data_IF_663025075130
#
_entry.id   IF_663025075130
#
_cell.length_a   1.000
_cell.length_b   1.000
_cell.length_c   1.000
_cell.angle_alpha   90.00
_cell.angle_beta   90.00
_cell.angle_gamma   90.00
#
_symmetry.space_group_name_H-M   'P 1'
#
loop_
_entity.id
_entity.type
_entity.pdbx_description
1 polymer ?
#
# COMPACT_ATOMS: atom_id res chain seq x y z
N UNK A 1 1.81 -37.37 -73.51
CA UNK A 1 1.07 -37.62 -72.89
C UNK A 1 0.77 -37.25 -71.03
N UNK A 2 -0.12 -37.13 -70.86
CA UNK A 2 -0.80 -37.05 -69.35
C UNK A 2 0.34 -35.83 -68.53
N UNK A 3 -0.47 -35.15 -67.95
CA UNK A 3 -0.32 -34.11 -67.16
C UNK A 3 -1.51 -34.90 -65.67
N UNK A 4 -0.67 -34.50 -64.45
CA UNK A 4 -1.35 -34.53 -63.71
C UNK A 4 -1.38 -33.53 -62.38
N UNK A 5 -1.53 -32.34 -62.48
CA UNK A 5 -1.69 -31.31 -61.38
C UNK A 5 -1.91 -32.15 -59.96
N UNK A 6 -1.87 -32.09 -58.48
CA UNK A 6 -2.03 -31.77 -57.62
C UNK A 6 -2.45 -30.67 -56.97
N UNK A 7 -3.40 -30.33 -56.89
CA UNK A 7 -3.96 -29.04 -56.27
C UNK A 7 -4.56 -29.65 -54.84
N UNK A 8 -3.78 -29.26 -53.43
CA UNK A 8 -4.35 -29.09 -51.92
C UNK A 8 -5.02 -28.05 -51.81
N UNK A 9 -6.81 -27.81 -51.61
CA UNK A 9 -7.04 -27.49 -51.00
C UNK A 9 -7.02 -27.04 -49.70
N UNK A 10 -7.03 -25.20 -49.63
CA UNK A 10 -6.68 -24.58 -48.60
C UNK A 10 -7.95 -24.66 -47.60
N UNK A 11 -8.56 -24.85 -47.05
CA UNK A 11 -9.97 -25.06 -45.98
C UNK A 11 -9.31 -23.78 -45.18
N UNK A 12 -10.39 -22.29 -45.52
CA UNK A 12 -10.45 -21.15 -44.74
C UNK A 12 -10.99 -21.46 -43.40
N UNK A 13 -10.03 -21.19 -42.69
CA UNK A 13 -11.30 -21.32 -41.18
C UNK A 13 -11.24 -19.61 -41.01
N UNK A 14 -12.57 -19.29 -41.06
CA UNK A 14 -13.24 -18.51 -40.82
C UNK A 14 -12.94 -17.50 -39.23
N UNK A 15 -12.33 -16.77 -39.11
CA UNK A 15 -11.79 -16.33 -37.23
C UNK A 15 -13.06 -15.58 -37.35
N UNK A 16 -13.64 -16.17 -36.15
CA UNK A 16 -14.41 -14.89 -35.17
C UNK A 16 -13.45 -13.84 -34.26
N UNK A 17 -13.92 -13.12 -34.70
CA UNK A 17 -13.13 -11.92 -33.90
C UNK A 17 -14.30 -11.66 -32.29
N UNK A 18 -13.33 -11.51 -31.30
CA UNK A 18 -13.51 -11.24 -30.04
C UNK A 18 -14.17 -10.11 -29.68
N UNK A 19 -15.35 -10.19 -29.37
CA UNK A 19 -15.82 -8.97 -29.40
C UNK A 19 -14.72 -8.64 -27.55
N UNK A 20 -14.56 -7.02 -27.86
CA UNK A 20 -14.30 -6.63 -26.10
C UNK A 20 -15.40 -6.46 -25.65
N UNK A 21 -15.03 -6.89 -24.25
CA UNK A 21 -16.11 -6.58 -23.09
C UNK A 21 -15.10 -5.65 -22.45
N UNK A 22 -15.81 -4.49 -22.72
CA UNK A 22 -15.25 -3.47 -21.54
C UNK A 22 -15.41 -4.09 -20.15
N UNK A 23 -15.19 -4.60 -19.37
CA UNK A 23 -15.02 -5.00 -17.36
C UNK A 23 -14.92 -3.50 -16.78
N UNK A 24 -15.70 -2.73 -16.59
CA UNK A 24 -15.43 -1.41 -15.94
C UNK A 24 -15.14 -2.03 -14.07
N UNK A 25 -13.69 -1.32 -13.42
CA UNK A 25 -13.68 -2.39 -12.13
C UNK A 25 -15.09 -1.65 -11.41
N UNK A 26 -15.91 -2.63 -10.71
CA UNK A 26 -16.79 -2.25 -10.17
C UNK A 26 -15.91 -1.83 -8.54
N UNK A 27 -15.77 -0.64 -8.32
CA UNK A 27 -15.37 -0.39 -6.80
C UNK A 27 -15.87 -0.51 -5.62
N UNK A 28 -16.32 -1.92 -5.29
CA UNK A 28 -16.86 -2.10 -4.14
C UNK A 28 -16.75 -1.66 -3.18
N UNK A 29 -17.06 -0.56 -2.39
CA UNK A 29 -17.17 -0.18 -1.01
C UNK A 29 -18.01 -0.45 -0.53
N UNK A 30 -17.62 -1.59 0.57
CA UNK A 30 -18.99 -2.03 1.71
C UNK A 30 -18.67 -0.91 2.41
N UNK A 31 -20.05 -0.38 2.29
CA UNK A 31 -20.82 0.21 3.36
C UNK A 31 -21.68 -0.54 3.81
N UNK A 32 -20.99 -1.13 4.84
CA UNK A 32 -22.04 -1.47 6.84
C UNK A 32 -22.73 -0.25 7.01
N UNK A 33 -24.49 -0.59 6.70
CA UNK A 33 -25.15 1.00 7.05
C UNK A 33 -25.30 0.49 8.59
N UNK A 34 -25.33 1.89 9.53
CA UNK A 34 -25.06 2.10 10.96
C UNK A 34 -26.30 1.14 11.15
N UNK A 35 -26.09 0.62 12.29
CA UNK A 35 -27.31 -0.11 12.89
C UNK A 35 -27.67 1.00 14.10
N UNK A 36 -29.16 1.10 14.35
CA UNK A 36 -29.86 1.75 15.07
C UNK A 36 -29.46 1.50 16.31
N UNK A 37 -29.30 2.58 17.03
CA UNK A 37 -29.17 2.60 18.98
C UNK A 37 -30.47 2.48 19.14
N UNK A 38 -30.60 1.50 20.09
CA UNK A 38 -31.91 1.70 21.07
C UNK A 38 -31.44 2.39 22.14
N UNK A 39 -32.45 3.74 22.69
CA UNK A 39 -32.33 4.28 23.92
C UNK A 39 -32.20 3.51 25.19
N UNK A 40 -31.50 4.32 26.48
CA UNK A 40 -31.13 3.27 27.60
C UNK A 40 -32.35 3.45 28.51
N UNK A 41 -33.12 2.28 28.37
CA UNK A 41 -33.81 2.29 29.83
C UNK A 41 -33.35 2.09 30.96
N UNK A 42 -33.14 2.73 31.99
CA UNK A 42 -32.62 2.11 33.40
C UNK A 42 -33.42 1.86 34.37
N UNK A 43 -33.38 0.30 35.13
CA UNK A 43 -33.80 0.58 36.14
C UNK A 43 -32.98 0.44 37.79
N UNK A 44 -33.22 0.87 38.47
CA UNK A 44 -32.23 1.10 39.90
C UNK A 44 -32.90 -0.25 40.65
N UNK A 45 -31.91 -1.20 41.18
CA UNK A 45 -31.35 -1.58 42.73
C UNK A 45 -30.51 -2.39 42.32
N UNK A 46 -29.68 -2.75 43.61
CA UNK A 46 -28.38 -3.27 43.67
C UNK A 46 -28.50 -4.30 44.05
N UNK A 47 -27.18 -5.31 44.08
CA UNK A 47 -26.97 -6.08 45.46
C UNK A 47 -24.92 -5.90 44.81
N UNK A 48 -24.27 -5.67 46.27
CA UNK A 48 -22.70 -5.76 46.42
C UNK A 48 -22.37 -7.03 45.83
N UNK A 49 -21.55 -7.19 44.78
CA UNK A 49 -20.07 -8.27 44.28
C UNK A 49 -19.33 -8.09 44.65
N UNK A 50 -18.61 -8.16 45.31
CA UNK A 50 -16.90 -8.05 44.81
C UNK A 50 -16.47 -9.38 44.19
N UNK A 51 -16.14 -8.70 42.75
CA UNK A 51 -15.92 -9.51 41.27
C UNK A 51 -14.86 -8.83 41.35
N UNK A 52 -13.58 -9.90 41.17
CA UNK A 52 -12.11 -9.72 40.97
C UNK A 52 -11.88 -9.49 39.06
N UNK A 53 -11.95 -8.09 38.57
CA UNK A 53 -11.54 -7.74 37.22
C UNK A 53 -10.68 -8.93 36.49
N UNK A 54 -11.47 -10.16 36.04
CA UNK A 54 -10.27 -10.70 34.84
C UNK A 54 -10.15 -10.32 34.07
N UNK A 55 -9.30 -9.39 33.80
CA UNK A 55 -8.68 -8.65 32.62
C UNK A 55 -8.75 -9.67 31.50
N UNK A 56 -9.84 -9.64 30.16
CA UNK A 56 -10.34 -10.03 28.92
C UNK A 56 -8.63 -10.60 28.39
N UNK A 57 -8.41 -11.83 28.25
CA UNK A 57 -7.25 -12.16 27.55
C UNK A 57 -7.65 -11.66 25.96
N UNK A 58 -6.51 -10.70 25.60
CA UNK A 58 -6.64 -10.27 24.17
C UNK A 58 -7.04 -10.96 23.60
N UNK A 59 -7.88 -11.17 22.64
CA UNK A 59 -8.38 -12.20 21.82
C UNK A 59 -7.81 -12.00 20.16
N UNK A 60 -7.02 -12.89 20.15
CA UNK A 60 -6.06 -12.81 18.94
C UNK A 60 -6.97 -12.35 17.71
N UNK A 61 -5.96 -11.28 16.95
CA UNK A 61 -6.31 -10.79 15.40
C UNK A 61 -7.79 -10.15 15.75
N UNK A 62 -8.18 -9.47 16.38
CA UNK A 62 -9.18 -8.20 16.08
C UNK A 62 -8.46 -7.36 15.64
N UNK A 63 -8.69 -7.12 13.76
CA UNK A 63 -8.67 -5.99 13.29
C UNK A 63 -9.10 -5.00 13.75
N UNK A 64 -8.87 -4.04 14.16
CA UNK A 64 -9.70 -2.48 15.13
C UNK A 64 -9.99 -1.80 14.03
N UNK A 65 -10.84 -1.57 13.39
CA UNK A 65 -10.88 -0.65 12.09
C UNK A 65 -11.30 0.83 12.39
N UNK A 66 -11.65 0.68 14.14
CA UNK A 66 -11.43 2.19 14.51
C UNK A 66 -10.62 2.33 15.70
N UNK A 67 -10.35 3.83 15.55
CA UNK A 67 -9.32 4.21 16.06
C UNK A 67 -9.25 3.95 17.72
N UNK A 68 -8.55 3.43 18.83
CA UNK A 68 -8.54 3.36 20.10
C UNK A 68 -8.40 5.00 20.88
N UNK A 69 -9.90 5.49 21.17
CA UNK A 69 -9.57 6.60 22.04
C UNK A 69 -9.58 6.66 23.22
N UNK A 70 -9.31 5.66 23.88
CA UNK A 70 -8.73 5.45 25.08
C UNK A 70 -7.02 4.71 25.46
N UNK A 71 -6.28 5.22 24.56
CA UNK A 71 -4.80 5.37 24.25
C UNK A 71 -4.55 5.98 25.42
N UNK A 72 -3.50 5.66 26.32
CA UNK A 72 -2.39 6.99 27.22
C UNK A 72 -1.70 7.75 25.82
N UNK A 73 -2.26 9.13 25.78
CA UNK A 73 -1.62 9.55 25.39
C UNK A 73 -0.30 10.63 25.85
N UNK A 74 1.36 9.94 25.21
CA UNK A 74 2.54 10.78 25.61
C UNK A 74 2.63 12.38 25.33
N UNK A 75 3.25 12.25 26.69
CA UNK A 75 3.29 14.13 26.81
C UNK A 75 4.20 14.75 24.99
N UNK A 76 4.28 13.52 24.07
CA UNK A 76 5.13 14.09 23.37
C UNK A 76 4.60 13.61 21.95
N UNK A 77 2.75 13.11 22.34
CA UNK A 77 2.05 13.41 21.08
C UNK A 77 1.63 14.31 19.93
N UNK A 78 1.75 14.70 19.25
CA UNK A 78 1.82 16.28 18.50
C UNK A 78 0.08 16.33 18.31
N UNK A 79 -0.53 16.93 18.21
CA UNK A 79 -1.97 17.33 17.97
C UNK A 79 -2.63 17.61 16.52
N UNK A 80 -0.98 16.55 15.61
CA UNK A 80 -1.61 16.36 14.48
C UNK A 80 -1.78 15.54 13.80
N UNK A 81 -1.23 14.66 14.56
CA UNK A 81 -1.07 12.74 14.33
C UNK A 81 -2.54 12.30 14.45
N UNK A 82 -3.06 11.31 13.35
CA UNK A 82 -4.03 10.65 13.81
C UNK A 82 -4.20 9.59 14.77
N UNK A 83 -5.06 9.21 15.42
CA UNK A 83 -4.89 8.45 16.71
C UNK A 83 -4.97 6.76 16.13
N UNK A 84 -4.10 6.16 16.93
CA UNK A 84 -3.67 4.45 16.47
C UNK A 84 -4.82 3.95 16.74
N UNK A 85 -5.12 2.83 15.21
CA UNK A 85 -5.80 2.07 15.81
C UNK A 85 -5.23 0.66 16.45
N UNK A 86 -4.24 0.54 17.05
CA UNK A 86 -2.95 -0.07 17.99
C UNK A 86 -2.15 -0.05 18.42
N UNK A 87 -2.10 0.23 19.54
CA UNK A 87 -0.66 0.80 20.32
C UNK A 87 0.08 -0.51 20.72
N UNK A 88 1.07 -1.09 20.47
CA UNK A 88 2.27 -2.02 21.12
C UNK A 88 2.16 -1.75 22.74
N UNK A 89 2.05 -2.72 23.69
CA UNK A 89 1.65 -2.68 24.86
C UNK A 89 2.97 -3.70 25.55
N UNK A 90 3.76 -4.77 24.95
CA UNK A 90 4.69 -5.69 24.88
C UNK A 90 4.02 -6.80 25.17
N UNK A 91 2.58 -6.71 25.42
CA UNK A 91 2.02 -8.22 26.29
C UNK A 91 1.39 -9.53 25.40
N UNK A 92 1.91 -8.67 23.54
CA UNK A 92 1.56 -9.73 22.72
C UNK A 92 2.37 -10.73 22.58
N UNK A 93 1.69 -11.78 21.92
CA UNK A 93 2.16 -13.38 21.79
C UNK A 93 2.69 -12.98 20.25
N UNK A 94 4.33 -12.52 20.00
CA UNK A 94 4.72 -12.42 18.59
C UNK A 94 6.47 -13.18 18.64
N UNK A 95 6.64 -13.89 18.10
CA UNK A 95 7.83 -14.44 17.46
C UNK A 95 9.37 -13.21 17.77
N UNK A 96 8.76 -12.24 16.97
CA UNK A 96 9.50 -10.74 17.27
C UNK A 96 9.34 -10.05 18.82
N UNK A 97 10.42 -9.78 19.49
CA UNK A 97 10.55 -8.57 20.27
C UNK A 97 10.26 -7.24 19.79
N UNK A 98 8.58 -6.23 20.95
CA UNK A 98 8.70 -5.21 20.62
C UNK A 98 9.54 -4.16 20.82
N UNK A 99 10.34 -3.52 19.69
CA UNK A 99 10.96 -2.76 19.82
C UNK A 99 10.54 -1.51 20.08
N UNK A 100 8.92 -1.35 19.60
CA UNK A 100 7.85 -0.28 19.97
C UNK A 100 8.05 0.43 20.95
N UNK A 101 8.54 -0.23 22.07
CA UNK A 101 7.66 -0.13 23.66
C UNK A 101 8.89 0.26 24.30
N UNK A 102 10.20 0.20 23.46
CA UNK A 102 11.90 0.45 23.73
C UNK A 102 12.82 1.40 23.22
N UNK A 103 12.41 1.86 21.48
CA UNK A 103 12.10 2.78 20.87
C UNK A 103 12.37 4.31 21.66
N UNK A 104 11.98 4.65 22.54
CA UNK A 104 11.09 5.64 22.78
C UNK A 104 10.35 6.91 21.84
N UNK A 105 10.39 6.30 20.59
CA UNK A 105 9.45 6.54 19.58
C UNK A 105 7.77 7.24 19.84
N UNK A 106 7.58 8.26 19.77
CA UNK A 106 6.50 9.20 20.09
C UNK A 106 4.96 7.65 19.69
N UNK A 107 4.19 7.17 20.15
CA UNK A 107 2.77 6.35 20.21
C UNK A 107 2.24 7.02 19.01
N UNK A 108 2.08 8.09 18.86
CA UNK A 108 1.78 8.81 17.30
C UNK A 108 2.22 8.04 15.97
N UNK A 109 3.57 7.67 15.74
CA UNK A 109 4.20 6.83 14.94
C UNK A 109 3.33 5.57 14.44
N UNK A 110 2.42 4.91 15.26
CA UNK A 110 2.31 3.72 15.27
C UNK A 110 0.80 4.06 14.70
N UNK A 111 0.31 5.15 14.67
CA UNK A 111 -1.22 5.71 14.49
C UNK A 111 -0.61 5.74 12.67
N UNK A 112 0.65 6.33 12.20
CA UNK A 112 0.78 6.13 10.47
C UNK A 112 1.03 5.17 10.25
N UNK A 113 0.57 4.71 8.86
CA UNK A 113 0.69 4.01 7.76
C UNK A 113 2.15 4.04 6.85
N UNK A 114 3.00 3.36 6.74
CA UNK A 114 3.69 3.03 6.23
C UNK A 114 3.55 2.63 5.22
N UNK A 115 4.51 3.09 3.88
CA UNK A 115 4.90 2.77 2.95
C UNK A 115 5.87 2.14 2.41
N UNK A 116 6.06 0.70 2.17
CA UNK A 116 6.96 -0.26 2.06
C UNK A 116 7.18 -0.30 0.12
N UNK A 117 8.09 0.08 -0.43
CA UNK A 117 7.94 0.33 -1.89
C UNK A 117 9.29 0.20 -2.56
N UNK A 118 9.50 -0.30 -3.78
CA UNK A 118 10.87 0.06 -4.71
C UNK A 118 10.45 1.39 -5.57
N UNK A 119 11.56 2.41 -5.29
CA UNK A 119 11.30 3.37 -6.01
C UNK A 119 10.83 3.62 -7.86
N UNK A 120 10.05 4.00 -7.81
CA UNK A 120 9.92 3.98 -9.67
C UNK A 120 10.96 4.60 -10.16
N UNK A 121 11.45 4.27 -11.40
CA UNK A 121 12.42 4.51 -12.32
C UNK A 121 11.75 5.55 -12.93
N UNK A 122 12.99 6.70 -12.76
CA UNK A 122 12.58 7.98 -13.30
C UNK A 122 12.31 8.11 -15.01
N UNK A 123 11.31 8.59 -15.14
CA UNK A 123 10.96 8.44 -16.62
C UNK A 123 11.82 9.65 -17.49
N UNK A 124 12.56 10.19 -16.88
CA UNK A 124 13.45 11.58 -17.58
C UNK A 124 15.08 11.20 -17.82
N UNK A 125 15.27 9.58 -16.69
CA UNK A 125 16.59 8.93 -17.14
C UNK A 125 16.61 7.77 -17.28
N UNK A 126 17.61 7.28 -17.82
CA UNK A 126 17.31 5.78 -18.10
C UNK A 126 18.36 4.72 -17.54
N UNK A 127 19.04 5.45 -16.48
CA UNK A 127 19.83 4.89 -15.16
C UNK A 127 18.34 3.81 -14.20
N UNK A 128 19.04 3.21 -13.46
CA UNK A 128 18.43 2.08 -12.98
C UNK A 128 19.14 1.39 -11.31
N UNK A 129 19.62 2.14 -11.13
CA UNK A 129 21.11 2.11 -9.64
C UNK A 129 19.79 2.32 -8.49
N UNK A 130 19.01 3.63 -8.73
CA UNK A 130 17.62 3.51 -7.16
C UNK A 130 16.51 2.56 -7.31
N UNK A 131 16.76 1.94 -8.16
CA UNK A 131 15.20 0.42 -8.19
C UNK A 131 15.77 -0.57 -7.64
N UNK A 132 17.09 -0.87 -6.87
CA UNK A 132 17.52 -1.79 -6.59
C UNK A 132 17.08 -2.03 -5.05
N UNK A 133 16.83 -1.22 -4.12
CA UNK A 133 16.84 -1.13 -3.17
C UNK A 133 15.08 -0.79 -2.66
N UNK A 134 14.66 -1.48 -1.84
CA UNK A 134 13.39 -1.17 -1.20
C UNK A 134 13.75 0.15 0.12
N UNK A 135 12.55 1.05 -0.13
CA UNK A 135 12.00 2.20 0.79
C UNK A 135 11.16 1.86 1.53
N UNK A 136 11.13 2.54 2.74
CA UNK A 136 9.89 2.50 3.46
C UNK A 136 10.06 4.34 4.12
N UNK A 137 9.07 4.89 3.68
CA UNK A 137 8.61 6.19 3.86
C UNK A 137 6.85 6.11 4.31
N UNK A 138 6.89 6.72 5.54
CA UNK A 138 5.59 7.12 6.51
C UNK A 138 4.61 8.09 5.64
N UNK A 139 3.91 7.57 5.61
CA UNK A 139 2.22 9.09 4.65
C UNK A 139 2.04 9.86 5.41
N UNK A 140 1.68 11.18 4.62
CA UNK A 140 1.51 12.55 4.48
C UNK A 140 0.55 12.65 6.06
N UNK A 141 0.87 13.60 6.24
CA UNK A 141 -0.09 14.02 7.44
C UNK A 141 -0.76 14.51 6.70
N UNK A 142 -2.48 15.11 6.91
CA UNK A 142 -3.86 15.72 6.52
C UNK A 142 -3.64 16.84 7.07
N UNK A 143 -3.00 17.42 8.51
CA UNK A 143 -2.60 18.18 9.07
C UNK A 143 -1.68 18.16 9.52
N UNK A 144 -0.64 19.63 9.14
CA UNK A 144 0.45 19.82 9.92
C UNK A 144 2.07 19.23 8.83
N UNK A 145 1.52 18.70 7.38
CA UNK A 145 2.52 18.27 6.22
C UNK A 145 3.38 19.55 5.79
N UNK A 146 2.79 20.60 5.70
CA UNK A 146 2.98 22.08 4.62
C UNK A 146 2.36 22.89 4.68
N UNK A 147 2.39 24.00 5.44
CA UNK A 147 2.08 25.87 5.23
C UNK A 147 3.04 26.72 5.04
N UNK A 148 2.41 27.80 4.62
CA UNK A 148 2.92 28.68 4.28
C UNK A 148 3.24 29.43 5.49
N UNK A 149 5.01 29.78 5.76
CA UNK A 149 5.33 30.66 7.13
C UNK A 149 4.31 32.62 6.46
N UNK A 150 4.20 32.65 7.30
CA UNK A 150 3.48 34.01 6.98
C UNK A 150 4.47 35.29 7.21
N UNK A 151 5.76 34.73 7.42
CA UNK A 151 6.64 36.05 7.83
C UNK A 151 7.70 36.27 6.27
N UNK A 152 8.29 34.94 5.88
CA UNK A 152 8.99 34.64 4.79
C UNK A 152 8.62 34.02 3.60
N UNK A 153 7.07 33.39 3.61
CA UNK A 153 6.44 32.53 2.70
C UNK A 153 7.16 30.89 2.85
N UNK A 154 8.24 30.61 3.42
CA UNK A 154 8.87 29.63 3.30
C UNK A 154 7.61 28.47 3.52
N UNK A 155 8.13 27.19 3.53
CA UNK A 155 7.14 25.93 3.43
C UNK A 155 7.90 25.05 5.25
N UNK A 156 7.02 25.60 5.80
CA UNK A 156 6.95 25.19 7.24
C UNK A 156 6.40 23.65 7.74
N UNK A 157 6.56 22.75 8.15
CA UNK A 157 5.98 21.64 8.40
C UNK A 157 6.06 21.21 10.08
N UNK A 158 5.24 20.78 10.69
CA UNK A 158 5.06 19.94 11.89
C UNK A 158 5.40 18.68 12.32
N UNK A 159 5.79 17.58 10.80
CA UNK A 159 6.07 16.75 11.00
C UNK A 159 7.57 16.22 10.83
N UNK A 160 7.69 15.53 11.73
CA UNK A 160 9.11 15.06 12.10
C UNK A 160 9.35 13.71 11.18
N UNK A 161 8.94 13.07 10.71
CA UNK A 161 9.29 12.12 10.01
C UNK A 161 9.07 12.37 8.21
N UNK A 162 8.63 13.76 7.74
CA UNK A 162 8.30 13.54 6.18
C UNK A 162 9.98 13.99 5.95
N UNK A 163 10.82 13.69 5.95
CA UNK A 163 12.48 14.04 5.70
C UNK A 163 13.38 12.66 5.72
N UNK A 164 12.41 11.60 6.84
CA UNK A 164 13.05 10.56 7.07
C UNK A 164 13.19 9.71 6.07
N UNK A 165 13.68 8.89 5.78
CA UNK A 165 13.72 7.46 4.58
C UNK A 165 14.74 6.12 4.98
N UNK A 166 14.11 5.43 5.28
CA UNK A 166 14.95 3.84 5.62
C UNK A 166 14.69 3.72 4.12
N UNK A 167 16.03 2.48 4.38
CA UNK A 167 16.24 1.73 2.75
C UNK A 167 17.10 0.62 3.66
N UNK A 168 16.26 -0.68 2.93
CA UNK A 168 16.73 -2.41 2.92
C UNK A 168 17.02 -2.67 1.52
N UNK A 169 17.49 -3.89 2.32
CA UNK A 169 17.69 -4.60 1.26
C UNK A 169 16.66 -6.06 0.36
N UNK A 170 15.76 -6.34 1.47
CA UNK A 170 14.96 -7.06 1.15
C UNK A 170 13.26 -6.14 1.22
N UNK A 171 12.50 -6.88 0.62
CA UNK A 171 10.87 -6.86 1.24
C UNK A 171 10.32 -6.97 2.81
N UNK A 172 11.47 -8.27 3.02
CA UNK A 172 11.24 -9.32 3.78
C UNK A 172 11.96 -8.25 5.61
N UNK A 173 12.46 -8.03 5.27
CA UNK A 173 13.37 -6.88 6.50
C UNK A 173 12.39 -5.83 6.04
N UNK A 174 12.49 -4.82 5.49
CA UNK A 174 11.09 -3.47 5.76
C UNK A 174 10.17 -4.05 6.53
N UNK A 175 9.20 -5.45 6.34
CA UNK A 175 8.05 -5.57 7.26
C UNK A 175 8.64 -5.93 8.62
N UNK A 176 9.66 -7.06 8.53
CA UNK A 176 10.13 -7.11 10.14
C UNK A 176 10.18 -5.99 10.74
N UNK A 177 10.86 -5.29 10.02
CA UNK A 177 11.13 -3.46 11.17
C UNK A 177 10.13 -3.14 11.10
N UNK A 178 9.07 -2.72 10.25
CA UNK A 178 7.91 -2.21 10.30
C UNK A 178 6.77 -3.01 11.51
N UNK A 179 6.85 -4.06 11.30
CA UNK A 179 6.28 -4.81 12.21
C UNK A 179 6.55 -4.66 13.69
N UNK A 180 8.04 -4.77 13.83
CA UNK A 180 9.24 -4.62 15.27
C UNK A 180 8.70 -3.39 15.82
N UNK A 181 8.25 -2.54 15.43
CA UNK A 181 7.70 -0.86 15.73
C UNK A 181 6.44 -0.89 15.73
N UNK A 182 5.64 -1.80 15.35
CA UNK A 182 4.39 -1.56 15.50
C UNK A 182 3.75 -0.91 14.29
N UNK A 183 4.49 -0.36 13.10
CA UNK A 183 3.81 0.71 12.21
C UNK A 183 2.89 -0.31 10.95
N UNK A 184 1.74 0.09 11.18
CA UNK A 184 0.63 -0.08 9.91
C UNK A 184 1.92 0.15 8.64
N UNK A 185 1.27 -0.69 7.54
CA UNK A 185 2.46 -0.85 6.62
C UNK A 185 1.71 -1.25 5.00
N UNK A 186 1.84 -0.87 4.24
CA UNK A 186 1.34 -1.23 3.19
C UNK A 186 2.49 -1.57 2.32
N UNK A 187 2.30 -2.24 1.49
CA UNK A 187 3.82 -3.07 0.59
C UNK A 187 2.76 -2.69 -0.68
N UNK A 188 3.92 -2.11 -1.20
CA UNK A 188 3.56 -1.52 -3.29
C UNK A 188 4.83 -2.81 -3.81
N UNK A 189 4.19 -3.45 -4.69
CA UNK A 189 4.85 -4.23 -5.13
C UNK A 189 5.49 -3.66 -6.75
N UNK A 190 6.60 -3.60 -7.39
CA UNK A 190 7.18 -3.30 -7.54
C UNK A 190 6.99 -3.69 -9.30
N UNK A 191 6.37 -2.14 -10.34
CA UNK A 191 6.18 -2.40 -11.39
C UNK A 191 7.41 -2.67 -12.07
N UNK A 192 8.02 -4.24 -12.67
CA UNK A 192 9.15 -4.34 -13.60
C UNK A 192 8.75 -4.14 -14.83
N UNK A 193 9.63 -3.96 -16.05
CA UNK A 193 9.50 -3.79 -17.50
C UNK A 193 9.55 -5.25 -17.75
N UNK A 194 8.43 -5.45 -18.56
CA UNK A 194 9.03 -6.36 -19.40
C UNK A 194 9.48 -6.64 -20.72
N UNK A 195 10.26 -7.29 -20.64
CA UNK A 195 11.93 -7.17 -22.20
C UNK A 195 11.26 -7.60 -23.55
N UNK A 196 11.16 -6.93 -24.33
CA UNK A 196 10.83 -7.83 -25.17
C UNK A 196 11.62 -8.22 -26.37
N UNK A 197 12.32 -8.65 -26.58
CA UNK A 197 13.33 -9.14 -27.77
C UNK A 197 13.02 -8.00 -28.93
N UNK A 198 14.16 -7.36 -29.20
CA UNK A 198 14.57 -6.03 -30.20
C UNK A 198 15.30 -6.65 -31.10
N UNK A 199 15.04 -6.70 -32.57
CA UNK A 199 15.77 -7.16 -33.92
C UNK A 199 15.86 -5.70 -34.74
N UNK A 200 16.86 -5.25 -34.89
CA UNK A 200 17.12 -3.81 -35.64
C UNK A 200 16.90 -4.64 -37.26
N UNK A 201 17.36 -5.44 -37.44
CA UNK A 201 16.31 -6.18 -38.68
C UNK A 201 14.66 -6.19 -38.92
N UNK A 202 13.78 -6.07 -37.69
CA UNK A 202 12.82 -5.84 -37.84
C UNK A 202 12.51 -4.43 -38.61
N UNK A 203 13.32 -3.62 -38.37
CA UNK A 203 12.76 -2.08 -39.09
C UNK A 203 12.56 -2.30 -40.20
N UNK A 204 13.26 -3.41 -41.59
CA UNK A 204 13.02 -3.19 -42.93
C UNK A 204 12.54 -4.45 -43.46
N UNK A 205 11.87 -4.83 -42.38
CA UNK A 205 11.16 -6.60 -43.08
C UNK A 205 10.15 -6.12 -44.44
N UNK A 206 10.42 -6.60 -45.67
CA UNK A 206 9.29 -6.51 -46.46
C UNK A 206 7.97 -7.13 -46.40
N UNK A 207 7.25 -6.08 -46.90
CA UNK A 207 5.75 -5.65 -46.71
C UNK A 207 5.23 -6.36 -48.24
N UNK A 208 4.81 -7.10 -48.48
CA UNK A 208 3.94 -7.63 -49.77
C UNK A 208 2.83 -6.51 -49.70
N UNK A 209 2.14 -6.57 -49.25
CA UNK A 209 0.96 -5.55 -49.47
C UNK A 209 1.60 -3.94 -49.39
N UNK A 210 0.73 -2.69 -49.28
CA UNK A 210 -0.07 -1.49 -49.10
C UNK A 210 0.82 -1.06 -47.47
N UNK A 211 2.29 -0.09 -47.29
CA UNK A 211 2.48 -0.12 -46.33
C UNK A 211 1.50 0.66 -44.93
N UNK A 212 1.85 0.11 -44.32
CA UNK A 212 1.02 0.86 -43.04
C UNK A 212 1.64 2.06 -41.96
N UNK A 213 3.16 2.12 -42.62
CA UNK A 213 3.61 3.10 -41.92
C UNK A 213 5.04 3.79 -42.64
N UNK A 214 4.88 4.43 -42.95
CA UNK A 214 7.00 4.91 -43.53
C UNK A 214 7.59 5.35 -42.05
N UNK A 215 8.81 4.08 -41.89
CA UNK A 215 9.50 4.14 -41.01
C UNK A 215 10.70 5.36 -40.92
N UNK A 216 10.76 5.98 -39.85
CA UNK A 216 11.98 7.11 -39.84
C UNK A 216 13.00 6.74 -38.85
N UNK A 217 14.33 7.13 -39.20
CA UNK A 217 15.50 7.16 -38.15
C UNK A 217 15.16 7.64 -37.07
#
# INVERSE_FOLDING_TARGET
MASIQKAAAYTLRTAARPTLSTRLPALTRHQTAPAKVPEPVIPLTGIIATSTTNLPTPSANIIRDNPDYNVAVDYRTSNFSPIPTRVMDGSEPGETTPAAVLSGAPVELQARTVRIYRPAKPATQSGDWQHQHWRMDWDVLSKGHRWENPLMGWQSSADFMQGTHLTFKSKEDAILFASKQGYEYFVQEPNERRVIPKAYANQFVHIPGKMKQVRTK
#
